data_IF_960888578187
#
_entry.id   IF_960888578187
#
_cell.length_a   1.000
_cell.length_b   1.000
_cell.length_c   1.000
_cell.angle_alpha   90.00
_cell.angle_beta   90.00
_cell.angle_gamma   90.00
#
_symmetry.space_group_name_H-M   'P 1'
#
loop_
_entity.id
_entity.type
_entity.pdbx_description
1 polymer ?
#
# COMPACT_ATOMS: atom_id res chain seq x y z
N UNK A 1 15.00 11.32 -16.51
CA UNK A 1 15.45 10.62 -17.91
C UNK A 1 16.57 11.08 -18.37
N UNK A 2 16.72 12.74 -18.39
CA UNK A 2 17.51 13.27 -19.42
C UNK A 2 19.05 12.84 -19.18
N UNK A 3 19.32 12.22 -17.78
CA UNK A 3 20.66 12.03 -17.52
C UNK A 3 21.15 10.37 -17.71
N UNK A 4 19.89 9.99 -17.76
CA UNK A 4 19.94 8.64 -18.26
C UNK A 4 20.05 8.71 -19.30
N UNK A 5 19.47 9.47 -20.98
CA UNK A 5 19.39 9.66 -21.97
C UNK A 5 21.33 10.24 -22.76
N UNK A 6 21.65 10.84 -21.51
CA UNK A 6 23.33 11.72 -22.08
C UNK A 6 23.72 9.97 -21.92
N UNK A 7 23.67 9.10 -21.00
CA UNK A 7 24.41 8.34 -20.52
C UNK A 7 25.34 8.31 -19.07
N UNK A 8 24.74 9.22 -18.18
CA UNK A 8 25.49 10.22 -17.24
C UNK A 8 25.10 9.10 -16.00
N UNK A 9 24.06 8.83 -15.72
CA UNK A 9 23.81 7.23 -14.69
C UNK A 9 22.53 6.61 -15.51
N UNK A 10 22.35 4.83 -14.89
CA UNK A 10 21.19 4.52 -15.40
C UNK A 10 20.32 4.58 -14.13
N UNK A 11 18.84 5.14 -14.92
CA UNK A 11 17.90 5.12 -13.93
C UNK A 11 16.62 4.18 -14.29
N UNK A 12 15.96 3.74 -13.73
CA UNK A 12 14.74 2.72 -13.76
C UNK A 12 13.49 3.54 -12.89
N UNK A 13 12.44 3.69 -12.85
CA UNK A 13 11.32 4.13 -12.36
C UNK A 13 10.38 2.99 -12.19
N UNK A 14 10.43 2.38 -10.88
CA UNK A 14 9.66 1.68 -10.08
C UNK A 14 8.09 2.49 -9.61
N UNK A 15 6.66 2.36 -9.71
CA UNK A 15 5.35 2.51 -9.62
C UNK A 15 5.26 1.48 -8.53
N UNK A 16 5.02 1.87 -7.34
CA UNK A 16 4.41 0.89 -6.46
C UNK A 16 2.93 1.54 -6.26
N UNK A 17 1.73 0.50 -5.98
CA UNK A 17 0.85 0.55 -5.42
C UNK A 17 1.05 1.07 -3.64
N UNK A 18 0.02 1.22 -2.91
CA UNK A 18 -0.53 1.61 -1.52
C UNK A 18 0.85 0.55 -0.43
N UNK A 19 1.32 1.14 0.17
CA UNK A 19 2.87 0.16 0.59
C UNK A 19 2.09 0.01 2.16
N UNK A 20 2.91 -1.16 2.33
CA UNK A 20 2.43 -2.12 4.26
C UNK A 20 3.39 -2.48 4.41
N UNK A 21 3.41 -2.47 5.73
CA UNK A 21 4.73 -3.34 6.28
C UNK A 21 5.51 -2.46 7.60
N UNK A 22 6.49 -3.82 8.03
CA UNK A 22 7.35 -2.96 8.68
C UNK A 22 7.86 -1.70 8.83
N UNK A 23 7.96 -0.78 9.65
CA UNK A 23 8.28 0.70 9.27
C UNK A 23 7.41 1.48 8.30
N UNK A 24 6.77 1.24 7.90
CA UNK A 24 5.83 1.63 6.81
C UNK A 24 4.63 2.70 7.96
N UNK A 25 5.17 4.09 7.87
CA UNK A 25 4.37 5.22 9.37
C UNK A 25 3.21 5.85 8.09
N UNK A 26 2.77 5.20 7.10
CA UNK A 26 1.65 6.55 6.66
C UNK A 26 0.31 6.56 6.95
N UNK A 27 -0.06 7.60 6.59
CA UNK A 27 -1.48 8.03 7.61
C UNK A 27 -2.44 6.93 6.92
N UNK A 28 -2.28 6.25 6.10
CA UNK A 28 -3.41 5.37 5.78
C UNK A 28 -3.39 3.86 6.14
N UNK A 29 -1.73 3.25 6.34
CA UNK A 29 -1.88 1.79 6.46
C UNK A 29 -1.95 1.51 8.14
N UNK A 30 -1.21 2.62 8.68
CA UNK A 30 -0.42 2.61 10.18
C UNK A 30 -1.78 2.45 11.05
N UNK A 31 -2.89 3.44 10.70
CA UNK A 31 -4.02 3.60 12.04
C UNK A 31 -5.21 1.93 11.71
N UNK A 32 -5.02 1.39 10.67
CA UNK A 32 -5.73 0.16 10.31
C UNK A 32 -5.15 -0.72 11.26
N UNK A 33 -3.76 -0.85 11.60
CA UNK A 33 -3.06 -2.03 12.18
C UNK A 33 -2.81 -1.76 13.43
N UNK A 34 -2.90 -0.16 13.90
CA UNK A 34 -3.28 0.31 15.71
C UNK A 34 -3.89 0.28 15.85
N UNK A 35 -5.72 -0.11 14.95
CA UNK A 35 -6.89 -0.34 15.28
C UNK A 35 -7.05 -1.71 15.56
N UNK A 36 -6.37 -2.40 14.90
CA UNK A 36 -6.47 -3.96 14.56
C UNK A 36 -5.94 -4.56 16.14
N UNK A 37 -4.55 -3.66 16.65
CA UNK A 37 -3.95 -4.12 17.57
C UNK A 37 -5.00 -3.89 18.75
N UNK A 38 -5.32 -3.03 18.92
CA UNK A 38 -6.16 -2.20 20.29
C UNK A 38 -7.57 -2.91 20.04
N UNK A 39 -8.17 -3.28 18.97
CA UNK A 39 -9.54 -4.04 19.02
C UNK A 39 -10.23 -2.77 18.80
N UNK A 40 -9.81 -1.56 18.81
CA UNK A 40 -10.74 -0.50 18.59
C UNK A 40 -11.19 -0.27 16.83
N UNK A 41 -11.92 1.07 16.76
CA UNK A 41 -12.38 1.35 15.23
C UNK A 41 -11.44 1.34 14.13
N UNK A 42 -11.72 0.60 13.27
CA UNK A 42 -10.74 0.94 12.26
C UNK A 42 -11.43 2.29 11.29
N UNK A 43 -10.89 3.24 10.92
CA UNK A 43 -11.63 3.97 9.92
C UNK A 43 -11.26 3.89 8.84
N UNK A 44 -12.00 3.96 7.53
CA UNK A 44 -11.74 3.96 6.33
C UNK A 44 -12.04 4.79 5.53
N UNK A 45 -11.60 5.12 4.02
CA UNK A 45 -12.16 6.39 3.42
C UNK A 45 -12.47 5.91 2.13
N UNK A 46 -13.58 6.22 1.95
CA UNK A 46 -14.34 6.04 0.51
C UNK A 46 -15.20 4.52 0.48
N UNK A 47 -15.22 4.14 -0.56
CA UNK A 47 -15.87 2.89 -1.11
C UNK A 47 -15.42 1.47 -0.24
N UNK A 48 -15.47 0.67 0.97
CA UNK A 48 -14.86 -0.59 1.30
C UNK A 48 -14.55 -1.79 0.34
N UNK A 49 -15.90 -1.80 -0.53
CA UNK A 49 -15.73 -2.81 -1.20
C UNK A 49 -14.84 -2.61 -2.94
N UNK A 50 -14.78 -1.53 -3.22
CA UNK A 50 -13.59 -1.22 -4.16
C UNK A 50 -12.35 -2.00 -4.49
N UNK A 51 -11.82 -2.66 -5.46
CA UNK A 51 -10.70 -3.18 -5.36
C UNK A 51 -9.38 -2.18 -5.65
N UNK A 52 -8.63 -2.67 -4.79
CA UNK A 52 -7.26 -1.90 -4.61
C UNK A 52 -5.69 -3.08 -4.48
N UNK A 53 -4.81 -1.73 -5.07
CA UNK A 53 -3.75 -2.71 -5.00
C UNK A 53 -2.77 -2.38 -3.61
N UNK A 54 -2.00 -3.53 -2.76
CA UNK A 54 -1.55 -3.30 -1.83
C UNK A 54 0.20 -4.24 -1.54
N UNK A 55 0.73 -3.37 -1.74
CA UNK A 55 2.82 -4.36 -2.00
C UNK A 55 3.34 -4.13 -0.37
N UNK A 56 3.25 -5.57 -0.21
CA UNK A 56 4.22 -5.63 1.42
C UNK A 56 5.63 -5.21 0.98
N UNK A 57 6.22 -4.11 1.74
CA UNK A 57 7.61 -3.62 1.94
C UNK A 57 8.36 -4.24 1.28
N UNK A 58 9.11 -5.16 1.91
CA UNK A 58 10.08 -6.23 1.75
C UNK A 58 10.44 -6.42 0.08
N UNK A 59 8.82 -6.68 -0.57
CA UNK A 59 8.45 -7.31 -1.94
C UNK A 59 8.84 -5.96 -2.71
N UNK A 60 8.48 -4.95 -2.20
CA UNK A 60 8.67 -3.33 -2.74
C UNK A 60 10.51 -3.16 -3.07
N UNK A 61 10.70 -3.38 -2.05
CA UNK A 61 12.34 -3.26 -1.63
C UNK A 61 13.09 -4.26 -2.50
N UNK A 62 12.43 -5.52 -2.45
CA UNK A 62 13.23 -6.69 -3.60
C UNK A 62 13.12 -6.40 -4.98
N UNK A 63 11.89 -5.80 -5.55
CA UNK A 63 11.80 -5.86 -6.44
C UNK A 63 12.75 -3.92 -6.81
N UNK A 64 12.77 -3.22 -6.43
CA UNK A 64 14.17 -2.33 -6.26
C UNK A 64 15.28 -2.95 -6.77
N UNK A 65 15.68 -3.40 -5.89
CA UNK A 65 16.96 -4.37 -6.01
C UNK A 65 17.05 -5.02 -7.37
N UNK A 66 16.32 -5.69 -7.79
CA UNK A 66 16.20 -6.75 -8.86
C UNK A 66 16.32 -5.57 -10.08
N UNK A 67 15.01 -4.81 -9.99
CA UNK A 67 15.25 -3.36 -11.33
C UNK A 67 16.41 -2.73 -11.25
N UNK A 68 17.04 -2.22 -10.28
CA UNK A 68 18.37 -1.74 -10.31
C UNK A 68 19.75 -2.50 -10.69
N UNK A 69 19.36 -4.06 -10.92
CA UNK A 69 20.34 -4.67 -11.17
C UNK A 69 20.74 -5.32 -12.79
N UNK A 70 19.17 -5.01 -13.26
CA UNK A 70 18.55 -5.96 -14.82
C UNK A 70 18.61 -4.54 -15.70
N UNK A 71 19.95 -4.87 -16.43
CA UNK A 71 20.19 -4.02 -17.53
C UNK A 71 19.08 -3.97 -18.40
N UNK A 72 18.10 -4.75 -19.00
CA UNK A 72 16.41 -4.46 -19.36
C UNK A 72 16.10 -3.44 -18.68
N UNK A 73 16.01 -3.42 -17.67
CA UNK A 73 14.89 -2.49 -16.80
C UNK A 73 15.44 -0.86 -16.85
N UNK A 74 16.58 -0.19 -17.26
CA UNK A 74 17.24 0.66 -17.51
C UNK A 74 16.76 1.82 -18.48
N UNK A 75 16.07 2.83 -18.13
CA UNK A 75 15.39 4.08 -18.89
C UNK A 75 13.71 3.67 -18.91
N UNK A 76 13.55 2.71 -17.96
CA UNK A 76 11.95 2.03 -18.60
C UNK A 76 10.91 2.23 -16.92
N UNK A 77 9.58 2.26 -17.05
CA UNK A 77 8.98 2.52 -15.73
C UNK A 77 8.02 0.91 -15.29
N UNK A 78 8.59 0.87 -14.37
CA UNK A 78 7.81 -0.41 -14.03
C UNK A 78 6.56 -0.16 -12.93
N UNK A 79 5.46 -1.25 -12.80
CA UNK A 79 4.68 -1.33 -12.02
C UNK A 79 4.96 -2.79 -11.53
N UNK A 80 4.65 -2.47 -9.87
CA UNK A 80 4.67 -3.42 -8.72
C UNK A 80 3.64 -3.34 -7.99
N UNK A 81 2.36 -4.29 -8.37
CA UNK A 81 1.37 -3.72 -7.78
C UNK A 81 1.31 -4.45 -6.53
N UNK A 82 2.30 -5.53 -6.21
CA UNK A 82 1.88 -6.90 -4.64
C UNK A 82 1.10 -7.39 -5.13
N UNK A 83 0.97 -8.43 -4.37
CA UNK A 83 -0.23 -10.05 -4.45
C UNK A 83 -1.22 -10.17 -4.98
N UNK A 84 -1.55 -8.95 -5.78
CA UNK A 84 -2.89 -8.64 -6.56
C UNK A 84 -4.18 -8.09 -5.65
N UNK A 85 -5.48 -7.65 -6.70
CA UNK A 85 -6.00 -6.58 -5.50
C UNK A 85 -7.00 -7.29 -4.50
N UNK A 86 -7.14 -6.41 -3.96
CA UNK A 86 -7.84 -6.85 -2.80
C UNK A 86 -9.13 -5.52 -1.94
N UNK A 87 -9.73 -6.16 -1.89
CA UNK A 87 -10.88 -5.05 -1.07
C UNK A 87 -10.35 -4.34 0.11
N UNK A 88 -10.55 -2.96 0.53
CA UNK A 88 -10.32 -2.14 1.75
C UNK A 88 -11.42 -3.24 2.79
N UNK A 89 -12.17 -3.61 2.93
CA UNK A 89 -12.84 -4.36 3.45
C UNK A 89 -11.97 -5.71 3.45
N UNK A 90 -11.72 -6.41 2.78
CA UNK A 90 -10.99 -7.98 3.04
C UNK A 90 -9.42 -7.66 3.98
N UNK A 91 -8.79 -6.56 3.37
CA UNK A 91 -7.50 -6.31 4.08
C UNK A 91 -7.74 -5.52 5.67
N UNK A 92 -8.75 -5.16 6.08
CA UNK A 92 -9.12 -4.45 7.43
C UNK A 92 -9.66 -6.42 8.31
N UNK A 93 -10.11 -6.88 7.71
CA UNK A 93 -10.67 -7.97 8.20
C UNK A 93 -9.39 -9.30 8.59
N UNK A 94 -8.47 -8.98 7.53
CA UNK A 94 -7.30 -10.13 7.77
C UNK A 94 -6.51 -9.73 8.97
N UNK A 95 -6.41 -7.62 9.11
CA UNK A 95 -5.47 -7.19 10.11
C UNK A 95 -5.58 -7.64 11.52
N UNK A 96 -7.47 -7.47 11.30
CA UNK A 96 -7.94 -7.58 12.79
C UNK A 96 -7.57 -8.86 13.37
N UNK A 97 -8.16 -9.77 12.26
CA UNK A 97 -7.88 -11.50 11.78
C UNK A 97 -6.51 -11.81 12.83
N UNK A 98 -5.80 -11.28 12.01
CA UNK A 98 -4.06 -11.33 12.67
C UNK A 98 -3.55 -10.74 14.17
N UNK A 99 -3.97 -9.81 14.77
CA UNK A 99 -4.56 -9.14 15.23
C UNK A 99 -5.31 -9.57 16.65
N UNK A 100 -6.07 -10.69 16.58
CA UNK A 100 -6.59 -11.86 17.47
C UNK A 100 -8.42 -11.34 17.88
N UNK A 101 -9.10 -10.00 17.26
CA UNK A 101 -9.80 -9.25 17.28
C UNK A 101 -10.49 -9.26 16.26
N UNK A 102 -12.08 -8.71 16.71
CA UNK A 102 -13.14 -8.79 15.97
C UNK A 102 -13.34 -7.52 14.92
N UNK A 103 -13.27 -7.26 13.71
CA UNK A 103 -13.09 -6.20 13.29
C UNK A 103 -14.33 -5.18 13.31
N UNK A 104 -14.27 -3.82 13.86
CA UNK A 104 -15.08 -3.24 13.64
C UNK A 104 -14.83 -1.71 12.64
N UNK A 105 -15.45 -1.54 11.86
CA UNK A 105 -14.75 -0.85 10.59
C UNK A 105 -15.92 0.02 10.29
N UNK A 106 -15.45 1.64 10.38
CA UNK A 106 -16.36 2.95 9.94
C UNK A 106 -15.77 3.27 9.16
N UNK A 107 -16.71 4.11 8.67
CA UNK A 107 -16.63 5.21 7.35
C UNK A 107 -16.50 6.15 7.18
N UNK A 108 -14.83 6.54 7.06
CA UNK A 108 -15.08 8.20 7.10
C UNK A 108 -15.55 8.75 5.63
N UNK A 109 -17.01 9.34 5.94
CA UNK A 109 -17.70 9.88 4.68
C UNK A 109 -17.10 11.28 4.46
N UNK A 110 -17.47 11.39 2.99
CA UNK A 110 -17.02 13.12 2.79
C UNK A 110 -17.23 14.12 3.10
N UNK A 111 -18.75 14.23 3.69
CA UNK A 111 -18.76 15.53 4.84
C UNK A 111 -17.72 15.46 5.92
N UNK A 112 -17.43 14.78 6.59
CA UNK A 112 -16.85 14.76 7.77
C UNK A 112 -15.08 15.00 7.22
N UNK A 113 -14.59 14.11 6.42
CA UNK A 113 -13.23 14.56 5.72
C UNK A 113 -13.70 16.33 5.50
N UNK A 114 -14.96 16.89 4.82
CA UNK A 114 -14.36 17.73 4.19
C UNK A 114 -14.70 18.91 5.59
N UNK A 115 -15.10 18.37 6.39
CA UNK A 115 -15.13 19.47 7.82
C UNK A 115 -13.84 19.76 8.71
N UNK A 116 -12.78 18.52 8.45
CA UNK A 116 -11.82 18.24 8.93
C UNK A 116 -10.83 19.10 8.54
N UNK A 117 -10.67 19.37 6.76
CA UNK A 117 -9.94 19.57 6.06
C UNK A 117 -9.92 21.68 5.96
N UNK A 118 -11.80 21.93 6.65
CA UNK A 118 -11.54 23.15 7.01
C UNK A 118 -9.88 23.73 8.27
N UNK A 119 -9.99 22.79 8.71
CA UNK A 119 -8.91 23.04 10.30
C UNK A 119 -7.57 22.32 10.40
N UNK A 120 -7.52 21.25 8.94
CA UNK A 120 -5.97 20.57 8.98
C UNK A 120 -5.77 20.76 7.68
N UNK A 121 -5.16 20.97 7.42
CA UNK A 121 -4.63 21.71 5.91
C UNK A 121 -4.31 20.18 5.50
N UNK A 122 -3.38 19.28 6.05
CA UNK A 122 -3.18 17.93 5.62
C UNK A 122 -4.36 17.14 4.69
N UNK A 123 -5.44 16.72 5.59
CA UNK A 123 -6.78 16.22 5.25
C UNK A 123 -7.33 17.18 4.12
N UNK A 124 -7.41 18.82 4.07
CA UNK A 124 -7.72 19.35 3.21
C UNK A 124 -6.81 19.02 1.64
N UNK A 125 -6.01 18.57 1.51
CA UNK A 125 -4.96 17.93 0.60
C UNK A 125 -5.58 16.30 0.18
N UNK A 126 -6.05 15.43 0.89
CA UNK A 126 -6.74 13.97 1.05
C UNK A 126 -8.35 14.14 0.04
N UNK A 127 -8.49 15.32 0.19
CA UNK A 127 -9.85 15.63 -0.19
C UNK A 127 -9.79 15.60 -1.86
N UNK A 128 -8.68 16.18 -2.23
CA UNK A 128 -8.19 16.21 -3.82
C UNK A 128 -8.06 14.37 -4.31
N UNK A 129 -7.49 13.46 -3.23
CA UNK A 129 -7.21 12.26 -3.24
C UNK A 129 -8.34 11.03 -3.48
N UNK A 130 -9.50 11.94 -2.98
CA UNK A 130 -10.97 11.00 -3.06
C UNK A 130 -11.05 9.97 -3.81
N UNK A 131 -11.16 10.39 -4.96
CA UNK A 131 -11.28 9.52 -6.00
C UNK A 131 -10.59 8.41 -6.11
N UNK A 132 -9.91 8.13 -5.58
CA UNK A 132 -9.05 7.17 -5.78
C UNK A 132 -9.16 5.82 -4.74
N UNK A 133 -10.43 6.36 -3.49
CA UNK A 133 -11.11 5.35 -2.84
C UNK A 133 -12.41 4.89 -3.33
N UNK A 134 -13.16 5.25 -3.99
CA UNK A 134 -14.51 5.77 -4.73
C UNK A 134 -14.28 4.66 -6.12
N UNK A 135 -13.33 4.67 -6.36
CA UNK A 135 -13.42 3.73 -7.94
C UNK A 135 -11.62 2.31 -7.88
N UNK A 136 -12.33 1.37 -8.43
CA UNK A 136 -11.12 0.40 -8.32
C UNK A 136 -10.01 1.17 -8.55
N UNK A 137 -8.70 0.61 -8.02
CA UNK A 137 -7.14 1.39 -8.57
C UNK A 137 -6.69 0.16 -8.60
N UNK A 138 -6.14 -0.90 -9.16
CA UNK A 138 -5.42 -1.84 -9.93
C UNK A 138 -4.88 -1.80 -10.38
N UNK A 139 -3.22 -1.88 -10.37
CA UNK A 139 -1.85 -1.58 -11.09
C UNK A 139 -2.10 -2.85 -12.13
N UNK A 140 -1.62 -2.42 -13.77
CA UNK A 140 -1.17 -3.60 -14.30
C UNK A 140 0.53 -4.08 -14.10
N UNK A 141 0.91 -5.25 -13.44
CA UNK A 141 2.32 -5.67 -13.38
C UNK A 141 2.50 -6.69 -14.27
N UNK A 142 1.90 -6.67 -15.25
CA UNK A 142 2.40 -7.60 -16.32
C UNK A 142 3.32 -7.75 -16.70
N UNK A 143 3.75 -6.49 -17.13
CA UNK A 143 5.67 -6.26 -17.42
C UNK A 143 6.42 -6.94 -16.63
N UNK A 144 6.49 -6.35 -15.35
CA UNK A 144 7.00 -6.84 -14.10
C UNK A 144 7.22 -8.51 -14.07
N UNK A 145 5.81 -8.77 -14.27
CA UNK A 145 5.91 -10.30 -13.91
C UNK A 145 6.36 -11.48 -15.13
N UNK A 146 6.54 -10.40 -16.35
CA UNK A 146 6.76 -11.41 -17.15
C UNK A 146 8.30 -11.09 -17.68
N UNK A 147 9.00 -9.96 -17.05
CA UNK A 147 10.34 -10.05 -16.91
C UNK A 147 10.92 -10.93 -16.03
N UNK A 148 10.53 -10.34 -14.70
CA UNK A 148 10.89 -11.50 -13.38
C UNK A 148 9.38 -12.84 -13.11
N UNK A 149 9.82 -14.01 -13.89
CA UNK A 149 8.87 -15.00 -13.67
C UNK A 149 8.91 -15.62 -12.37
N UNK A 150 10.14 -15.51 -11.92
CA UNK A 150 10.03 -16.27 -10.33
C UNK A 150 10.10 -15.35 -9.24
N UNK A 151 9.62 -14.18 -9.29
CA UNK A 151 9.54 -12.89 -8.52
C UNK A 151 8.14 -13.48 -8.00
N UNK A 152 7.82 -13.89 -6.29
CA UNK A 152 6.87 -14.38 -5.73
C UNK A 152 6.24 -12.77 -4.83
N UNK A 153 5.25 -12.53 -4.86
CA UNK A 153 4.92 -11.45 -3.77
C UNK A 153 4.39 -12.38 -2.34
N UNK A 154 4.68 -11.77 -1.59
CA UNK A 154 4.24 -12.38 -0.09
C UNK A 154 2.72 -12.04 -0.41
N UNK A 155 2.40 -12.80 0.26
CA UNK A 155 0.30 -13.26 0.11
C UNK A 155 0.03 -12.20 1.03
N UNK A 156 -1.21 -11.56 1.26
CA UNK A 156 -1.98 -10.40 1.82
C UNK A 156 -1.86 -11.00 3.42
N UNK A 157 -1.98 -11.94 3.60
CA UNK A 157 -2.19 -12.36 5.10
C UNK A 157 -0.98 -13.00 5.75
N UNK A 158 0.08 -13.01 4.97
CA UNK A 158 1.29 -13.46 5.15
C UNK A 158 2.59 -12.09 5.79
N UNK A 159 2.18 -10.87 4.54
CA UNK A 159 2.23 -9.66 4.62
C UNK A 159 1.82 -8.76 5.78
N UNK A 160 0.28 -9.08 6.20
CA UNK A 160 0.05 -8.02 7.45
C UNK A 160 -0.09 -8.68 8.48
N UNK A 161 0.29 -10.09 8.56
CA UNK A 161 0.58 -11.08 10.32
C UNK A 161 2.25 -10.36 10.37
N UNK A 162 2.87 -10.46 9.71
CA UNK A 162 4.12 -9.90 9.84
C UNK A 162 4.20 -8.36 10.38
N UNK A 163 3.68 -7.53 9.34
CA UNK A 163 2.90 -6.07 10.28
C UNK A 163 2.58 -5.73 11.51
N UNK A 164 1.69 -6.89 11.53
CA UNK A 164 0.97 -7.10 13.36
C UNK A 164 2.19 -7.40 14.10
N UNK A 165 2.95 -8.69 13.49
CA UNK A 165 3.69 -8.87 14.42
C UNK A 165 4.55 -7.89 15.01
N UNK A 166 5.45 -6.96 13.65
CA UNK A 166 6.55 -6.01 14.08
C UNK A 166 5.37 -4.84 15.03
N UNK A 167 4.61 -4.29 14.72
CA UNK A 167 4.25 -3.18 15.89
C UNK A 167 3.95 -4.10 17.25
N UNK A 168 3.58 -5.01 17.77
CA UNK A 168 3.71 -5.62 18.73
C UNK A 168 4.77 -5.56 19.30
N UNK A 169 6.02 -5.58 18.71
CA UNK A 169 7.71 -5.53 19.02
C UNK A 169 7.93 -4.03 19.05
N UNK A 170 7.10 -2.92 18.79
CA UNK A 170 7.61 -1.93 18.34
C UNK A 170 7.09 -0.81 19.11
N UNK A 171 5.57 -1.26 19.79
CA UNK A 171 5.63 -0.75 21.06
C UNK A 171 4.79 -1.60 22.78
N UNK A 172 5.94 -2.15 22.37
CA UNK A 172 6.30 -3.13 23.95
C UNK A 172 7.74 -3.34 23.86
#
# INVERSE_FOLDING_TARGET
MDAHNNGKLKTVIPRFSDQYGPNVTNNLMKPIFMAALSGEKASWIGNLEVQHCFVFIEDAATACIMLGETASAYGEVWHVPGAGPITGREFIEMAFKAAGNKPDIGLLNGRSIQAAGQMIPEVREMIELMYKFEEPLVLDGSKFSTEFPLFKYTSHEDGIRKTIHWFRQALY
#
